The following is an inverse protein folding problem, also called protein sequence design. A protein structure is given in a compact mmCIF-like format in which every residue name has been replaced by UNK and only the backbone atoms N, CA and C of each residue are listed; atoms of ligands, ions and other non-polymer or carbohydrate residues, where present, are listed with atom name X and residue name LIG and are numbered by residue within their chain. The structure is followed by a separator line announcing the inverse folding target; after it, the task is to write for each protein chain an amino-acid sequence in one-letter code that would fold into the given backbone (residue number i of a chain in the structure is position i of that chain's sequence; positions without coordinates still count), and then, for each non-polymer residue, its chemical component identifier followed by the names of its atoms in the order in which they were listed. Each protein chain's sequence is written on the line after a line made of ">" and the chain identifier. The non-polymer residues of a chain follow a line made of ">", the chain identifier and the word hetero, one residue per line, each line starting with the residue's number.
data_IF_314210042009
#
_entry.id   IF_314210042009
#
_cell.length_a   1.000
_cell.length_b   1.000
_cell.length_c   1.000
_cell.angle_alpha   90.00
_cell.angle_beta   90.00
_cell.angle_gamma   90.00
#
_symmetry.space_group_name_H-M   'P 1'
#
loop_
_entity.id
_entity.type
_entity.pdbx_description
1 polymer ?
#
# COMPACT_ATOMS: atom_id res chain seq x y z
N UNK A 1 -3.30 13.33 -10.46
CA UNK A 1 -4.59 12.98 -9.78
C UNK A 1 -5.82 13.21 -11.14
N UNK A 2 -6.45 12.43 -11.15
CA UNK A 2 -7.46 12.15 -11.54
C UNK A 2 -9.31 13.13 -11.46
N UNK A 3 -9.76 13.84 -12.26
CA UNK A 3 -10.85 14.10 -11.85
C UNK A 3 -12.09 13.67 -11.69
N UNK A 4 -13.01 13.30 -10.15
CA UNK A 4 -14.15 12.40 -10.55
C UNK A 4 -15.18 13.33 -9.79
N UNK A 5 -16.04 13.25 -9.93
CA UNK A 5 -17.43 13.80 -9.52
C UNK A 5 -18.76 12.16 -8.99
N UNK A 6 -18.68 12.61 -7.66
CA UNK A 6 -19.24 11.51 -6.94
C UNK A 6 -20.56 12.01 -6.27
N UNK A 7 -21.95 12.04 -6.44
CA UNK A 7 -23.42 11.86 -5.24
C UNK A 7 -23.20 11.99 -4.38
N UNK A 8 -23.57 12.47 -3.79
CA UNK A 8 -23.74 12.63 -2.33
C UNK A 8 -25.44 13.24 -2.05
N UNK A 9 -25.79 12.99 -0.95
CA UNK A 9 -26.75 13.31 -0.30
C UNK A 9 -26.73 14.94 0.06
N UNK A 10 -27.36 15.49 0.12
CA UNK A 10 -27.65 16.84 0.42
C UNK A 10 -26.87 17.00 2.34
N UNK A 11 -27.51 15.81 2.99
CA UNK A 11 -27.12 16.12 4.49
C UNK A 11 -25.72 16.08 4.37
N UNK A 12 -25.25 14.96 4.05
CA UNK A 12 -23.85 14.42 3.63
C UNK A 12 -22.79 15.14 3.91
N UNK A 13 -23.36 16.40 2.68
CA UNK A 13 -22.43 17.12 1.77
C UNK A 13 -22.38 18.42 2.70
N UNK A 14 -23.62 18.40 3.54
CA UNK A 14 -23.34 19.68 3.87
C UNK A 14 -23.04 19.44 6.35
N UNK A 15 -23.06 18.09 6.02
CA UNK A 15 -21.90 17.68 7.44
C UNK A 15 -20.32 17.98 7.05
N UNK A 16 -20.16 16.95 5.87
CA UNK A 16 -18.84 17.41 5.29
C UNK A 16 -18.20 18.54 5.21
N UNK A 17 -19.19 19.84 4.89
CA UNK A 17 -18.60 20.91 4.68
C UNK A 17 -18.39 22.12 5.86
N UNK A 18 -19.11 20.89 7.32
CA UNK A 18 -19.20 21.79 8.52
C UNK A 18 -18.30 21.78 9.14
N UNK A 19 -17.27 20.11 9.28
CA UNK A 19 -16.20 20.17 9.33
C UNK A 19 -15.06 20.26 8.65
N UNK A 20 -15.43 20.13 7.53
CA UNK A 20 -13.87 20.78 6.57
C UNK A 20 -13.75 22.60 7.33
N UNK A 21 -14.80 22.95 7.34
CA UNK A 21 -14.78 24.83 8.02
C UNK A 21 -14.04 24.63 9.23
N UNK A 22 -14.66 23.67 10.38
CA UNK A 22 -13.94 23.26 11.38
C UNK A 22 -12.63 23.46 11.39
N UNK A 23 -12.27 22.39 10.86
CA UNK A 23 -10.41 22.01 10.47
C UNK A 23 -9.88 23.07 9.76
N UNK A 24 -10.31 23.85 9.29
CA UNK A 24 -9.64 25.21 7.74
C UNK A 24 -9.12 23.96 6.44
N UNK A 25 -10.08 22.89 6.40
CA UNK A 25 -9.57 22.09 5.31
C UNK A 25 -10.17 22.15 4.23
N UNK A 26 -9.75 21.85 2.77
CA UNK A 26 -10.88 21.80 1.77
C UNK A 26 -11.61 20.74 1.82
N UNK A 27 -12.77 20.88 1.54
CA UNK A 27 -13.30 19.44 1.71
C UNK A 27 -13.45 18.48 0.78
N UNK A 28 -12.73 18.60 -0.86
CA UNK A 28 -12.03 17.83 -1.32
C UNK A 28 -10.82 17.02 -0.96
N UNK A 29 -10.21 17.70 0.10
CA UNK A 29 -8.94 17.31 0.70
C UNK A 29 -9.69 15.70 1.98
N UNK A 30 -11.25 16.37 2.81
CA UNK A 30 -11.22 15.39 3.42
C UNK A 30 -12.14 14.21 2.59
N UNK A 31 -12.56 14.18 1.49
CA UNK A 31 -12.63 13.23 0.91
C UNK A 31 -11.82 12.31 0.31
N UNK A 32 -10.62 12.88 -0.15
CA UNK A 32 -9.77 12.14 -0.51
C UNK A 32 -9.10 10.94 0.77
N UNK A 33 -8.85 11.93 1.45
CA UNK A 33 -8.56 10.92 2.96
C UNK A 33 -9.21 9.82 3.49
N UNK A 34 -10.45 10.27 3.72
CA UNK A 34 -11.62 8.91 3.75
C UNK A 34 -11.88 8.33 3.02
N UNK A 35 -11.84 8.32 1.21
CA UNK A 35 -11.60 7.47 0.32
C UNK A 35 -10.37 6.83 0.25
N UNK A 36 -9.10 6.97 1.36
CA UNK A 36 -8.13 6.61 1.15
C UNK A 36 -7.65 5.68 2.62
N UNK A 37 -8.63 5.92 3.82
CA UNK A 37 -9.28 5.28 4.74
C UNK A 37 -10.07 4.09 4.86
N UNK A 38 -10.95 4.51 3.78
CA UNK A 38 -11.98 2.94 3.57
C UNK A 38 -11.09 1.85 2.61
N UNK A 39 -10.21 3.04 1.70
CA UNK A 39 -10.11 1.47 0.71
C UNK A 39 -8.60 0.81 1.34
N UNK A 40 -8.32 1.28 2.26
CA UNK A 40 -7.00 0.32 3.02
C UNK A 40 -7.92 -0.28 3.72
N UNK A 41 -8.81 0.15 4.75
CA UNK A 41 -9.38 -0.79 5.56
C UNK A 41 -10.02 -1.88 4.99
N UNK A 42 -10.61 -1.52 3.73
CA UNK A 42 -10.97 -2.72 2.61
C UNK A 42 -10.43 -3.46 1.65
N UNK A 43 -9.31 -3.02 1.70
CA UNK A 43 -8.24 -3.56 0.58
C UNK A 43 -7.88 -5.33 1.52
N UNK A 44 -8.11 -6.41 -0.26
CA UNK A 44 -7.53 -7.29 0.33
C UNK A 44 -6.59 -7.45 1.27
N UNK A 45 -6.49 -8.00 2.38
CA UNK A 45 -5.14 -8.44 2.95
C UNK A 45 -4.38 -9.20 2.17
N UNK A 46 -3.31 -8.74 1.22
CA UNK A 46 -2.64 -9.44 0.76
C UNK A 46 -1.36 -9.95 2.00
N UNK A 47 -1.58 -11.68 2.42
CA UNK A 47 -0.40 -11.43 2.91
C UNK A 47 0.88 -12.12 2.10
N UNK A 48 2.23 -11.91 3.25
CA UNK A 48 3.12 -11.48 2.18
C UNK A 48 3.54 -13.41 1.69
N UNK A 49 3.75 -13.38 0.63
CA UNK A 49 3.62 -14.71 -0.29
C UNK A 49 4.82 -15.57 0.59
N UNK A 50 5.86 -14.90 1.52
CA UNK A 50 7.19 -15.27 2.27
C UNK A 50 7.32 -14.26 3.17
N UNK A 51 7.44 -15.26 4.67
CA UNK A 51 8.16 -14.14 5.32
C UNK A 51 9.57 -14.62 6.21
N UNK A 52 10.37 -14.94 4.63
CA UNK A 52 11.51 -15.00 5.25
C UNK A 52 11.61 -16.40 6.17
N UNK A 53 11.83 -17.53 5.15
CA UNK A 53 12.19 -18.86 6.41
C UNK A 53 13.20 -18.58 7.25
N UNK A 54 14.47 -18.03 6.81
CA UNK A 54 15.45 -17.93 7.75
C UNK A 54 16.29 -16.38 7.78
N UNK A 55 16.99 -16.16 8.55
CA UNK A 55 17.88 -15.09 8.36
C UNK A 55 19.33 -15.09 8.19
N UNK A 56 19.64 -14.86 6.94
CA UNK A 56 20.84 -14.83 6.67
C UNK A 56 21.38 -13.19 6.77
N UNK A 57 22.31 -13.05 7.44
CA UNK A 57 22.96 -11.43 6.97
C UNK A 57 23.89 -11.34 5.77
N UNK A 58 23.98 -12.22 5.33
CA UNK A 58 24.21 -12.25 3.71
C UNK A 58 23.57 -11.76 2.82
N UNK A 59 23.47 -10.38 2.46
CA UNK A 59 22.88 -9.87 1.69
C UNK A 59 22.72 -10.06 -0.11
N UNK A 60 24.34 -10.53 -0.18
CA UNK A 60 24.70 -10.45 -1.90
C UNK A 60 24.47 -12.04 -2.50
N UNK A 61 24.82 -13.12 -1.88
CA UNK A 61 24.32 -14.83 -2.68
C UNK A 61 23.83 -14.38 -3.58
N UNK A 62 23.02 -13.60 -3.89
CA UNK A 62 22.10 -13.64 -5.46
C UNK A 62 23.08 -12.68 -6.37
N UNK A 63 24.05 -12.23 -6.17
CA UNK A 63 24.84 -11.45 -6.89
C UNK A 63 25.94 -12.04 -7.19
N UNK A 64 26.30 -13.23 -6.76
CA UNK A 64 27.26 -14.61 -6.95
C UNK A 64 26.97 -15.79 -7.66
N UNK A 65 25.26 -15.81 -7.80
CA UNK A 65 25.07 -17.30 -7.80
C UNK A 65 25.98 -18.52 -8.51
N UNK A 66 26.26 -17.66 -9.65
CA UNK A 66 26.62 -19.12 -10.66
C UNK A 66 28.20 -19.28 -10.11
N UNK A 67 29.05 -18.40 -9.32
CA UNK A 67 30.19 -18.70 -8.81
C UNK A 67 30.70 -20.00 -7.43
N UNK A 68 28.90 -19.56 -6.86
CA UNK A 68 28.65 -20.77 -5.67
C UNK A 68 28.22 -21.85 -5.94
N UNK A 69 27.70 -22.18 -7.38
CA UNK A 69 26.75 -23.05 -8.06
C UNK A 69 28.30 -23.70 -9.01
N UNK A 70 29.41 -23.47 -8.92
CA UNK A 70 30.56 -23.92 -10.23
C UNK A 70 30.57 -25.48 -8.69
N UNK A 71 31.01 -26.53 -9.82
CA UNK A 71 31.10 -28.05 -9.31
C UNK A 71 29.71 -28.20 -8.83
N UNK A 72 28.81 -27.82 -9.02
CA UNK A 72 27.52 -28.78 -8.60
C UNK A 72 26.68 -29.46 -9.74
N UNK A 73 27.10 -31.15 -9.43
CA UNK A 73 25.99 -31.56 -9.89
C UNK A 73 27.75 -32.59 -10.68
N UNK A 74 29.09 -31.88 -10.31
CA UNK A 74 29.69 -33.32 -11.09
C UNK A 74 30.25 -34.44 -9.74
N UNK A 75 30.01 -35.78 -10.59
CA UNK A 75 30.80 -36.79 -9.67
C UNK A 75 32.37 -36.64 -9.27
N UNK A 76 32.34 -36.92 -8.29
CA UNK A 76 34.00 -36.59 -7.35
C UNK A 76 34.48 -38.00 -7.85
#
# INVERSE_FOLDING_TARGET
>A
MQKTTVYLDEETYRRLKLIARRQRRPPAEMVREAVAEYTIRHAPRTKPRSIGAFKSDRRDLGQSAESHLSGFGEDL
#
